data_IF_876287330067
#
_entry.id   IF_876287330067
#
_cell.length_a   1.000
_cell.length_b   1.000
_cell.length_c   1.000
_cell.angle_alpha   90.00
_cell.angle_beta   90.00
_cell.angle_gamma   90.00
#
_symmetry.space_group_name_H-M   'P 1'
#
loop_
_entity.id
_entity.type
_entity.pdbx_description
1 polymer ?
#
# COMPACT_ATOMS: atom_id res chain seq x y z
N UNK A 1 -0.95 -5.05 10.42
CA UNK A 1 -1.76 -4.71 9.73
C UNK A 1 -3.00 -4.94 10.67
N UNK A 2 -3.64 -5.79 11.29
CA UNK A 2 -4.81 -6.02 12.10
C UNK A 2 -4.93 -5.04 13.02
N UNK A 3 -3.86 -4.36 13.84
CA UNK A 3 -4.15 -3.08 14.37
C UNK A 3 -4.21 -2.26 13.80
N UNK A 4 -3.70 -1.95 12.49
CA UNK A 4 -4.09 -0.75 11.19
C UNK A 4 -5.35 -0.74 11.34
N UNK A 5 -5.58 -2.42 10.78
CA UNK A 5 -7.36 -2.17 10.13
C UNK A 5 -8.41 -1.53 11.30
N UNK A 6 -7.62 -2.10 12.44
CA UNK A 6 -8.57 -1.97 13.75
C UNK A 6 -8.71 -0.31 13.58
N UNK A 7 -7.99 0.88 13.35
CA UNK A 7 -7.93 1.84 13.98
C UNK A 7 -7.96 2.26 12.74
N UNK A 8 -8.26 2.23 11.65
CA UNK A 8 -9.17 2.41 10.29
C UNK A 8 -10.82 1.91 10.53
N UNK A 9 -11.25 1.20 11.53
CA UNK A 9 -12.25 1.08 11.23
C UNK A 9 -13.05 -0.04 10.54
N UNK A 10 -11.69 -1.04 10.03
CA UNK A 10 -12.11 -2.09 9.33
C UNK A 10 -12.23 -3.57 10.27
N UNK A 11 -13.07 -4.42 9.62
CA UNK A 11 -12.47 -5.91 10.68
C UNK A 11 -11.50 -6.52 10.59
N UNK A 12 -10.87 -7.45 11.22
CA UNK A 12 -10.17 -8.20 11.12
C UNK A 12 -9.94 -8.94 10.35
N UNK A 13 -9.07 -9.43 9.48
CA UNK A 13 -8.88 -10.62 8.78
C UNK A 13 -9.11 -12.23 9.15
N UNK A 14 -9.38 -12.95 8.69
CA UNK A 14 -9.15 -14.17 9.22
C UNK A 14 -8.31 -14.85 8.66
N UNK A 15 -7.68 -15.80 9.40
CA UNK A 15 -6.47 -17.13 8.45
C UNK A 15 -6.96 -17.76 7.86
N UNK A 16 -6.76 -17.94 6.58
CA UNK A 16 -7.60 -18.96 5.39
C UNK A 16 -5.92 -19.82 5.34
N UNK A 17 -6.14 -21.14 5.04
CA UNK A 17 -5.10 -22.20 5.16
C UNK A 17 -4.49 -22.44 3.54
N UNK A 18 -5.64 -21.94 2.90
CA UNK A 18 -5.53 -22.07 1.11
C UNK A 18 -4.75 -20.99 0.85
N UNK A 19 -5.03 -19.32 1.28
CA UNK A 19 -4.24 -18.67 1.09
C UNK A 19 -2.76 -18.68 1.49
N UNK A 20 -2.47 -19.17 2.92
CA UNK A 20 -1.17 -19.50 3.23
C UNK A 20 -1.24 -20.23 2.69
N UNK A 21 -1.09 -21.30 1.87
CA UNK A 21 -0.29 -22.41 0.86
C UNK A 21 -0.43 -21.74 0.15
N UNK A 22 -1.05 -20.83 -0.76
CA UNK A 22 -0.76 -19.89 -2.19
C UNK A 22 -0.02 -19.00 -1.90
N UNK A 23 -0.21 -18.40 -0.89
CA UNK A 23 1.07 -17.54 -0.61
C UNK A 23 2.61 -17.44 -0.53
N UNK A 24 2.45 -19.03 0.36
CA UNK A 24 3.83 -19.50 0.57
C UNK A 24 4.70 -20.49 -1.03
N UNK A 25 3.66 -20.97 -1.45
CA UNK A 25 4.00 -21.60 -2.92
C UNK A 25 4.35 -20.33 -3.54
N UNK A 26 4.03 -19.17 -3.81
CA UNK A 26 4.56 -18.06 -4.72
C UNK A 26 5.56 -17.30 -3.48
N UNK A 27 6.03 -17.07 -2.75
CA UNK A 27 7.04 -16.64 -2.17
C UNK A 27 8.14 -17.61 -2.37
N UNK A 28 7.55 -18.86 -2.33
CA UNK A 28 8.86 -20.20 -2.71
C UNK A 28 9.61 -19.57 -4.36
N UNK A 29 8.68 -19.38 -4.80
CA UNK A 29 8.50 -19.65 -6.24
C UNK A 29 9.47 -18.07 -6.73
N UNK A 30 9.44 -16.98 -5.76
CA UNK A 30 10.70 -15.86 -6.14
C UNK A 30 11.48 -15.80 -5.78
N UNK A 31 11.49 -17.00 -4.60
CA UNK A 31 13.37 -17.01 -3.99
C UNK A 31 14.04 -18.44 -4.56
N UNK A 32 13.30 -19.17 -5.54
CA UNK A 32 14.43 -19.95 -6.01
C UNK A 32 14.24 -19.76 -7.43
N UNK A 33 13.45 -18.74 -7.85
CA UNK A 33 13.48 -17.81 -9.28
C UNK A 33 14.52 -16.86 -9.23
N UNK A 34 14.99 -16.00 -8.07
CA UNK A 34 15.20 -14.71 -7.71
C UNK A 34 14.86 -13.54 -8.95
N UNK A 35 13.28 -14.15 -8.49
CA UNK A 35 12.33 -13.39 -9.52
C UNK A 35 11.83 -11.78 -8.14
N UNK A 36 10.99 -10.93 -8.98
CA UNK A 36 9.68 -10.55 -8.41
C UNK A 36 8.77 -10.31 -9.09
N UNK A 37 7.78 -9.17 -8.75
CA UNK A 37 6.68 -9.40 -9.10
C UNK A 37 5.26 -10.38 -8.82
N UNK A 38 4.09 -10.19 -9.44
CA UNK A 38 3.31 -11.31 -8.89
C UNK A 38 2.94 -12.51 -10.24
N UNK A 39 3.73 -12.40 -11.36
CA UNK A 39 3.70 -13.29 -11.76
C UNK A 39 4.51 -14.47 -11.85
N UNK A 40 3.98 -16.03 -12.32
CA UNK A 40 5.40 -17.09 -12.56
C UNK A 40 5.19 -17.49 -13.74
N UNK A 41 6.13 -17.91 -14.29
CA UNK A 41 6.72 -18.57 -15.75
C UNK A 41 6.81 -19.62 -15.47
N UNK A 42 6.04 -20.40 -16.38
CA UNK A 42 5.57 -22.19 -16.71
C UNK A 42 6.97 -22.47 -16.92
N UNK A 43 7.31 -23.78 -16.38
CA UNK A 43 8.21 -24.35 -16.33
C UNK A 43 9.50 -24.07 -15.88
N UNK A 44 9.13 -23.05 -14.91
CA UNK A 44 10.62 -22.42 -13.91
C UNK A 44 10.06 -23.28 -11.97
N UNK A 45 11.14 -23.46 -11.82
CA UNK A 45 10.92 -24.44 -10.24
C UNK A 45 9.80 -23.70 -9.45
N UNK A 46 9.06 -24.64 -8.76
CA UNK A 46 8.41 -24.31 -7.94
C UNK A 46 6.64 -23.25 -8.73
N UNK A 47 6.49 -23.33 -9.88
CA UNK A 47 5.42 -22.86 -10.55
C UNK A 47 4.15 -23.50 -10.37
N UNK A 48 2.98 -23.01 -9.68
CA UNK A 48 1.76 -23.19 -8.91
C UNK A 48 0.76 -22.57 -10.12
N UNK A 49 1.13 -21.06 -10.67
CA UNK A 49 -0.09 -21.02 -11.48
C UNK A 49 0.66 -19.25 -12.52
N UNK A 50 0.33 -18.96 -13.29
CA UNK A 50 0.58 -17.87 -13.75
C UNK A 50 0.46 -16.39 -13.16
N UNK A 51 -0.60 -16.40 -12.34
CA UNK A 51 -1.00 -15.13 -12.24
C UNK A 51 -1.47 -15.52 -10.47
N UNK A 52 -2.22 -14.38 -9.47
CA UNK A 52 -2.41 -14.53 -8.21
C UNK A 52 -4.03 -15.90 -8.41
N UNK A 53 -4.52 -15.26 -9.01
CA UNK A 53 -5.80 -16.17 -9.49
C UNK A 53 -5.92 -17.43 -9.67
N UNK A 54 -4.79 -17.79 -10.99
CA UNK A 54 -4.61 -18.97 -10.92
C UNK A 54 -3.82 -20.16 -10.35
N UNK A 55 -3.48 -19.43 -9.21
CA UNK A 55 -2.34 -20.02 -7.90
C UNK A 55 -3.60 -20.77 -7.09
N UNK A 56 -4.51 -20.16 -6.54
CA UNK A 56 -5.71 -20.24 -5.99
C UNK A 56 -6.75 -19.62 -6.68
N UNK A 57 -8.10 -19.91 -6.44
CA UNK A 57 -9.39 -19.56 -6.97
C UNK A 57 -10.11 -19.03 -5.35
N UNK A 58 -9.29 -19.00 -4.22
CA UNK A 58 -9.87 -17.94 -3.15
C UNK A 58 -9.01 -17.03 -3.25
N UNK A 59 -8.07 -16.60 -4.06
CA UNK A 59 -7.51 -15.02 -4.06
C UNK A 59 -8.13 -13.98 -4.23
N UNK A 60 -8.41 -13.02 -4.15
CA UNK A 60 -9.33 -12.07 -4.33
C UNK A 60 -8.63 -10.49 -4.35
N UNK A 61 -7.53 -10.63 -3.84
CA UNK A 61 -6.31 -9.64 -3.81
C UNK A 61 -5.11 -10.29 -3.71
N UNK A 62 -3.53 -9.63 -4.20
CA UNK A 62 -2.78 -9.69 -3.60
C UNK A 62 -1.55 -8.69 -3.56
N UNK A 63 -0.72 -9.18 -2.38
CA UNK A 63 0.24 -7.69 -2.11
C UNK A 63 1.75 -8.61 -2.31
N UNK A 64 2.61 -8.17 -2.92
CA UNK A 64 4.14 -9.24 -2.88
C UNK A 64 4.88 -8.28 -3.25
N UNK A 65 6.30 -8.91 -2.41
CA UNK A 65 7.27 -8.32 -2.31
C UNK A 65 8.82 -9.15 -2.47
N UNK A 66 9.77 -9.13 -3.12
CA UNK A 66 10.93 -9.65 -3.36
C UNK A 66 12.03 -9.14 -3.41
N UNK A 67 13.14 -9.45 -3.09
CA UNK A 67 14.59 -8.93 -3.42
C UNK A 67 15.45 -9.09 -2.98
N UNK A 68 16.73 -8.45 -2.78
CA UNK A 68 17.79 -8.74 -1.95
C UNK A 68 17.67 -9.18 -0.31
N UNK A 69 17.78 -9.93 -0.21
CA UNK A 69 18.04 -10.69 1.44
C UNK A 69 18.47 -9.07 2.14
N UNK A 70 19.29 -8.20 2.39
CA UNK A 70 19.45 -7.29 2.76
C UNK A 70 18.98 -5.77 2.72
N UNK A 71 17.90 -6.29 2.28
CA UNK A 71 16.73 -4.90 2.32
C UNK A 71 15.70 -5.58 3.42
N UNK A 72 15.48 -6.44 3.54
CA UNK A 72 14.68 -6.91 4.86
C UNK A 72 15.43 -7.13 6.11
N UNK A 73 15.80 -5.84 6.49
CA UNK A 73 16.16 -6.08 8.26
C UNK A 73 15.53 -6.59 9.42
N UNK A 74 14.37 -6.89 9.03
CA UNK A 74 13.32 -7.34 10.22
C UNK A 74 12.63 -8.14 9.18
N UNK A 75 11.95 -9.35 10.05
CA UNK A 75 10.74 -9.98 9.51
C UNK A 75 9.76 -9.16 8.86
N UNK A 76 9.38 -7.98 9.59
CA UNK A 76 7.91 -7.10 9.52
C UNK A 76 8.67 -6.41 7.73
N UNK A 77 10.15 -6.09 7.43
CA UNK A 77 10.53 -5.01 6.67
C UNK A 77 9.29 -5.48 5.79
N UNK A 78 9.12 -6.62 4.80
CA UNK A 78 8.59 -6.32 3.70
C UNK A 78 6.91 -6.39 3.79
N UNK A 79 5.92 -6.70 5.06
CA UNK A 79 4.66 -6.34 5.22
C UNK A 79 4.78 -4.81 5.57
N UNK A 80 5.73 -4.45 6.31
CA UNK A 80 5.88 -2.94 6.77
C UNK A 80 6.30 -2.05 4.80
N UNK A 81 7.10 -2.62 3.96
CA UNK A 81 7.24 -1.82 2.60
C UNK A 81 6.37 -1.85 1.80
N UNK A 82 5.77 -3.29 1.90
CA UNK A 82 4.18 -3.01 1.07
C UNK A 82 3.26 -2.17 1.67
N UNK A 83 2.44 -1.90 2.69
CA UNK A 83 1.96 -1.18 3.83
C UNK A 83 2.30 0.44 3.40
N UNK A 84 3.67 0.75 3.31
CA UNK A 84 4.07 1.89 2.74
C UNK A 84 3.93 2.41 1.62
N UNK A 85 3.77 1.69 0.67
CA UNK A 85 3.64 2.01 -0.79
C UNK A 85 2.29 1.99 -0.78
N UNK A 86 1.59 3.25 -1.56
CA UNK A 86 0.14 3.41 -1.76
C UNK A 86 -0.92 2.49 -2.06
N UNK A 87 -0.40 1.83 -3.51
CA UNK A 87 -0.94 0.85 -4.34
C UNK A 87 -1.33 -0.15 -3.46
N UNK A 88 -0.10 -0.62 -3.28
CA UNK A 88 -0.46 -1.70 -2.78
C UNK A 88 -1.37 -1.77 -1.07
N UNK A 89 -0.65 -0.73 -0.44
CA UNK A 89 -2.15 -0.21 1.07
C UNK A 89 -3.21 -0.08 0.46
N UNK A 90 -3.65 0.53 -0.28
CA UNK A 90 -5.23 0.52 -0.95
C UNK A 90 -6.15 -1.12 -0.69
N UNK A 91 -5.23 -2.12 -1.39
CA UNK A 91 -5.30 -3.33 -1.42
C UNK A 91 -5.43 -3.96 0.16
N UNK A 92 -4.40 -3.63 0.82
CA UNK A 92 -4.15 -4.12 2.40
C UNK A 92 -5.38 -3.43 3.34
N UNK A 93 -5.85 -2.74 2.72
CA UNK A 93 -7.10 -1.91 3.62
C UNK A 93 -8.62 -1.92 3.20
N UNK A 94 -8.67 -2.86 1.75
CA UNK A 94 -9.97 -2.79 1.36
C UNK A 94 -10.85 -4.22 2.06
N UNK A 95 -12.05 -4.39 1.63
CA UNK A 95 -13.33 -5.51 2.29
C UNK A 95 -13.24 -6.85 2.14
N UNK A 96 -11.61 -7.11 1.97
CA UNK A 96 -11.45 -8.58 2.45
C UNK A 96 -11.70 -8.72 3.83
N UNK A 97 -12.03 -10.41 3.91
CA UNK A 97 -12.43 -10.91 5.22
C UNK A 97 -11.41 -12.32 5.75
N UNK A 98 -10.46 -12.35 4.60
CA UNK A 98 -9.32 -13.40 4.43
C UNK A 98 -8.23 -13.14 4.32
N UNK A 99 -7.17 -13.72 4.66
CA UNK A 99 -5.93 -13.69 4.19
C UNK A 99 -5.12 -14.86 4.46
N UNK A 100 -3.88 -15.32 3.55
CA UNK A 100 -2.80 -15.78 3.85
C UNK A 100 -1.50 -15.43 3.59
N UNK A 101 -0.57 -15.34 4.64
CA UNK A 101 0.50 -14.84 4.71
C UNK A 101 1.68 -15.75 4.24
N UNK A 102 2.89 -15.62 3.16
CA UNK A 102 3.78 -16.15 2.89
C UNK A 102 5.14 -15.79 2.80
N UNK A 103 5.95 -16.42 3.91
CA UNK A 103 7.53 -15.83 3.75
C UNK A 103 8.72 -17.10 3.74
N UNK A 104 9.54 -16.64 2.42
CA UNK A 104 10.46 -17.29 2.37
C UNK A 104 11.68 -17.09 2.01
N UNK A 105 12.96 -16.91 1.86
CA UNK A 105 14.29 -16.58 2.31
C UNK A 105 15.34 -17.79 1.43
N UNK A 106 16.10 -17.42 1.16
CA UNK A 106 18.01 -18.10 0.53
C UNK A 106 18.52 -17.03 1.50
N UNK A 107 19.95 -18.04 1.03
CA UNK A 107 21.41 -16.95 1.33
C UNK A 107 21.16 -15.28 0.72
N UNK A 108 20.62 -15.12 -0.31
CA UNK A 108 20.75 -13.48 -1.05
C UNK A 108 19.24 -13.40 -1.44
N UNK A 109 18.20 -14.21 -1.23
CA UNK A 109 16.87 -13.45 -1.44
C UNK A 109 16.09 -13.47 -0.26
N UNK A 110 15.19 -12.68 -0.19
CA UNK A 110 13.90 -12.62 0.55
C UNK A 110 12.85 -12.27 -0.37
N UNK A 111 11.09 -13.14 0.04
CA UNK A 111 10.44 -13.24 -0.33
C UNK A 111 9.02 -12.93 0.45
N UNK A 112 8.10 -11.76 0.54
CA UNK A 112 6.75 -11.93 1.35
C UNK A 112 5.78 -12.02 -0.01
N UNK A 113 4.52 -12.44 0.38
CA UNK A 113 3.30 -12.34 -0.27
C UNK A 113 1.91 -12.67 0.76
N UNK A 114 1.51 -12.28 0.12
CA UNK A 114 -0.01 -11.73 1.07
C UNK A 114 -0.83 -11.89 0.06
N UNK A 115 -1.83 -13.00 0.50
CA UNK A 115 -3.14 -12.97 -0.47
C UNK A 115 -4.28 -12.93 0.52
N UNK A 116 -5.49 -12.21 0.39
CA UNK A 116 -6.42 -11.64 0.40
C UNK A 116 -7.52 -12.50 -0.67
N UNK A 117 -8.29 -13.11 0.20
CA UNK A 117 -9.83 -13.73 0.19
C UNK A 117 -11.01 -13.22 0.59
N UNK A 118 -12.05 -13.14 -0.14
CA UNK A 118 -13.07 -13.32 -0.15
C UNK A 118 -13.94 -11.78 0.29
N UNK A 119 -14.93 -11.52 0.68
CA UNK A 119 -15.64 -9.55 0.48
C UNK A 119 -16.80 -9.64 1.61
N UNK A 120 -16.21 -8.56 2.29
CA UNK A 120 -17.50 -7.88 3.14
C UNK A 120 -18.21 -6.87 2.48
N UNK A 121 -19.70 -6.74 2.77
CA UNK A 121 -20.27 -5.55 2.31
C UNK A 121 -20.52 -4.86 3.59
N UNK A 122 -19.61 -5.16 4.79
CA UNK A 122 -19.70 -4.41 6.20
C UNK A 122 -19.17 -3.45 5.76
N UNK A 123 -17.71 -3.29 5.13
CA UNK A 123 -17.84 -1.45 4.79
C UNK A 123 -19.36 -0.70 4.12
N UNK A 124 -19.45 0.18 5.39
CA UNK A 124 -20.77 1.05 4.94
C UNK A 124 -20.62 1.91 3.34
N UNK A 125 -21.86 1.64 2.82
CA UNK A 125 -21.28 2.91 1.04
C UNK A 125 -20.82 4.20 1.44
N UNK A 126 -20.66 4.64 2.25
CA UNK A 126 -20.49 6.11 2.92
C UNK A 126 -18.91 6.11 3.35
N UNK A 127 -18.79 5.05 4.01
CA UNK A 127 -17.05 4.73 5.14
C UNK A 127 -16.30 5.10 4.49
N UNK A 128 -15.34 6.23 4.48
CA UNK A 128 -14.11 6.44 3.69
C UNK A 128 -12.55 5.24 4.96
N UNK A 129 -11.63 4.99 4.45
CA UNK A 129 -10.31 4.43 4.79
C UNK A 129 -9.50 5.60 4.90
N UNK A 130 -9.41 6.70 6.07
CA UNK A 130 -8.05 7.76 5.33
C UNK A 130 -6.90 6.61 6.39
N UNK A 131 -5.20 7.02 5.48
CA UNK A 131 -4.19 6.59 6.15
C UNK A 131 -3.25 7.72 6.07
N UNK A 132 -2.47 8.18 6.53
CA UNK A 132 -2.33 8.41 7.72
C UNK A 132 -3.91 8.34 8.88
N UNK A 133 -4.35 7.86 9.70
CA UNK A 133 -5.84 7.83 10.62
C UNK A 133 -5.86 9.26 11.05
N UNK A 134 -6.78 9.20 11.31
CA UNK A 134 -7.33 10.38 12.32
C UNK A 134 -6.24 10.08 13.77
N UNK A 135 -5.50 10.96 13.81
CA UNK A 135 -4.54 10.79 15.71
C UNK A 135 -3.64 10.11 15.46
N UNK A 136 -3.52 10.12 14.53
CA UNK A 136 -1.99 8.80 14.48
C UNK A 136 -0.86 9.24 14.70
N UNK A 137 -0.09 8.79 15.62
CA UNK A 137 1.58 9.00 15.81
C UNK A 137 2.39 8.48 15.26
N UNK A 138 3.92 9.06 15.07
CA UNK A 138 4.74 8.17 14.65
C UNK A 138 4.79 7.25 13.52
N UNK A 139 4.30 8.42 12.75
CA UNK A 139 4.06 8.35 10.94
C UNK A 139 5.50 8.42 10.43
N UNK A 140 6.22 7.83 9.41
CA UNK A 140 7.43 8.14 8.99
C UNK A 140 7.36 9.85 8.46
N UNK A 141 8.25 10.16 8.43
CA UNK A 141 8.16 11.59 7.45
C UNK A 141 8.77 11.56 6.08
N UNK A 142 9.28 10.21 5.50
CA UNK A 142 9.65 10.20 3.82
C UNK A 142 9.00 8.94 3.95
N UNK A 143 9.01 8.76 2.13
CA UNK A 143 8.46 6.99 2.15
C UNK A 143 9.84 6.85 0.72
N UNK A 144 10.54 5.96 0.49
CA UNK A 144 11.21 5.72 -0.52
C UNK A 144 9.90 4.67 -1.85
N UNK A 145 10.05 6.22 -2.52
CA UNK A 145 9.07 5.93 -3.56
C UNK A 145 9.48 4.93 -5.36
N UNK A 146 9.77 3.37 -4.29
CA UNK A 146 9.74 2.23 -5.33
C UNK A 146 8.70 1.51 -4.83
N UNK A 147 7.89 1.51 -6.18
CA UNK A 147 6.40 0.94 -6.50
C UNK A 147 6.15 0.55 -7.41
N UNK A 148 5.85 -0.57 -7.94
CA UNK A 148 5.14 -0.84 -9.58
C UNK A 148 3.76 -1.43 -9.55
N UNK A 149 2.47 -0.54 -10.41
CA UNK A 149 3.23 0.32 -11.11
C UNK A 149 3.27 1.49 -9.89
N UNK A 150 4.50 2.71 -10.27
CA UNK A 150 4.75 3.76 -9.61
C UNK A 150 3.99 5.09 -9.50
N UNK A 151 3.13 5.64 -8.72
CA UNK A 151 2.90 6.34 -8.91
C UNK A 151 3.57 7.82 -9.19
N UNK A 152 4.59 8.19 -9.82
CA UNK A 152 5.50 8.94 -10.03
C UNK A 152 5.73 8.30 -11.58
N UNK A 153 5.11 7.49 -12.39
CA UNK A 153 4.99 7.13 -13.69
C UNK A 153 5.64 8.36 -14.83
N UNK A 154 4.74 9.71 -14.27
CA UNK A 154 4.59 11.18 -15.55
C UNK A 154 5.74 11.91 -14.53
N UNK A 155 6.47 11.36 -13.50
CA UNK A 155 7.64 12.37 -12.97
C UNK A 155 8.37 11.59 -12.84
N UNK A 156 9.33 11.23 -13.33
CA UNK A 156 10.24 9.85 -13.07
C UNK A 156 11.59 10.35 -12.26
N UNK A 157 11.44 11.79 -11.73
CA UNK A 157 12.88 12.35 -11.02
C UNK A 157 12.09 12.17 -9.51
N UNK A 158 11.16 11.58 -9.75
CA UNK A 158 10.51 10.96 -7.95
C UNK A 158 10.70 9.56 -8.21
N UNK A 159 11.12 9.07 -9.06
CA UNK A 159 10.82 7.56 -8.86
C UNK A 159 11.96 7.22 -7.98
N UNK A 160 11.93 6.11 -7.36
CA UNK A 160 13.54 5.52 -6.80
C UNK A 160 14.29 5.86 -5.70
N UNK A 161 13.30 7.63 -5.50
CA UNK A 161 14.69 8.36 -4.20
C UNK A 161 13.18 8.72 -2.86
N UNK A 162 13.45 9.10 -1.61
CA UNK A 162 13.02 9.60 -0.50
C UNK A 162 12.12 10.84 -1.31
N UNK A 163 10.63 10.88 -0.85
CA UNK A 163 9.59 11.41 -1.00
C UNK A 163 8.61 11.61 0.44
N UNK A 164 7.83 12.36 0.50
CA UNK A 164 7.50 12.75 1.99
C UNK A 164 6.47 11.11 1.86
N UNK A 165 5.90 10.90 2.70
CA UNK A 165 4.95 9.83 3.58
C UNK A 165 3.40 9.79 2.90
N UNK A 166 3.34 8.47 1.49
CA UNK A 166 1.67 8.88 1.22
C UNK A 166 0.43 9.20 2.08
N UNK A 167 -0.09 10.13 1.85
CA UNK A 167 -1.38 10.49 2.41
C UNK A 167 -2.64 9.71 1.23
N UNK A 168 -3.58 8.31 2.08
CA UNK A 168 -4.20 7.68 1.59
C UNK A 168 -5.60 8.00 1.93
N UNK A 169 -7.01 8.48 1.05
CA UNK A 169 -8.14 8.21 1.19
C UNK A 169 -8.61 7.23 0.43
N UNK A 170 -9.70 6.48 1.23
CA UNK A 170 -10.42 4.96 -0.24
C UNK A 170 -11.51 5.00 0.84
N UNK A 171 -12.52 4.68 -0.86
CA UNK A 171 -14.04 4.01 -0.03
C UNK A 171 -13.70 2.29 -0.12
N UNK A 172 -15.25 2.06 0.22
CA UNK A 172 -15.50 0.34 -0.36
C UNK A 172 -14.82 0.26 -1.79
N UNK A 173 -14.58 -0.71 -2.02
CA UNK A 173 -14.37 -1.80 -3.92
C UNK A 173 -15.11 -0.86 -4.73
N UNK A 174 -16.62 -1.11 -4.15
CA UNK A 174 -17.85 -0.83 -4.86
C UNK A 174 -18.03 0.83 -4.95
N UNK A 175 -17.42 1.58 -4.30
CA UNK A 175 -18.09 3.01 -4.72
C UNK A 175 -16.39 3.60 -5.80
N UNK A 176 -17.24 4.74 -6.31
CA UNK A 176 -16.57 5.54 -6.87
C UNK A 176 -16.12 6.83 -6.65
N UNK A 177 -15.04 7.41 -6.45
CA UNK A 177 -14.77 8.78 -6.21
C UNK A 177 -14.80 9.52 -7.56
N UNK A 178 -14.74 10.91 -7.32
CA UNK A 178 -14.81 11.91 -8.45
C UNK A 178 -14.86 12.99 -7.75
N UNK A 179 -14.06 14.12 -8.62
CA UNK A 179 -13.83 15.36 -8.13
C UNK A 179 -13.28 15.47 -6.53
N UNK A 180 -12.10 14.50 -6.37
CA UNK A 180 -11.49 14.31 -5.14
C UNK A 180 -10.23 15.86 -5.49
N UNK A 181 -10.36 16.53 -4.05
CA UNK A 181 -9.08 17.30 -3.76
C UNK A 181 -8.60 17.07 -2.32
N UNK A 182 -6.96 16.74 -2.22
CA UNK A 182 -6.02 16.64 -0.79
C UNK A 182 -5.41 17.89 -0.62
N UNK A 183 -5.59 18.81 0.80
CA UNK A 183 -5.07 19.38 0.61
C UNK A 183 -4.22 18.75 1.75
N UNK A 184 -3.15 19.21 2.26
CA UNK A 184 -2.13 18.38 3.35
C UNK A 184 -1.65 20.61 4.13
N UNK A 185 -1.69 20.34 5.22
CA UNK A 185 -1.36 21.93 5.84
C UNK A 185 -0.24 21.59 6.94
N UNK A 186 0.80 22.57 7.27
CA UNK A 186 1.74 22.25 8.57
C UNK A 186 0.66 22.61 9.55
N UNK A 187 1.47 22.58 10.99
CA UNK A 187 1.05 23.41 12.23
C UNK A 187 0.89 25.17 11.77
N UNK A 188 1.84 25.49 10.94
CA UNK A 188 1.55 26.76 10.90
C UNK A 188 0.28 27.40 9.83
N UNK A 189 -0.46 26.34 9.22
CA UNK A 189 -0.82 26.66 8.26
C UNK A 189 -0.16 26.65 6.59
N UNK A 190 0.59 26.10 6.87
CA UNK A 190 1.05 26.49 5.35
C UNK A 190 1.04 25.02 4.35
N UNK A 191 0.58 25.21 2.96
CA UNK A 191 0.54 24.14 2.06
C UNK A 191 2.03 23.42 2.09
N UNK A 192 1.28 21.83 2.20
CA UNK A 192 2.27 20.92 1.68
C UNK A 192 2.32 20.12 0.00
N UNK A 193 3.13 20.85 -0.85
CA UNK A 193 3.17 20.22 -2.04
C UNK A 193 2.82 18.98 -2.48
N UNK A 194 2.17 18.32 -2.87
CA UNK A 194 2.16 16.95 -3.02
C UNK A 194 1.95 16.18 -4.92
N UNK A 195 2.18 15.18 -5.05
CA UNK A 195 1.61 14.39 -6.35
C UNK A 195 -0.04 13.89 -6.01
N UNK A 196 -0.84 14.36 -6.57
CA UNK A 196 -2.18 14.23 -6.57
C UNK A 196 -2.06 13.07 -7.45
N UNK A 197 -3.18 11.97 -7.03
CA UNK A 197 -3.92 10.58 -7.63
C UNK A 197 -5.06 10.51 -7.44
N UNK A 198 -6.10 10.71 -8.45
CA UNK A 198 -7.42 10.67 -8.45
C UNK A 198 -8.36 10.11 -9.19
N UNK A 199 -9.08 9.74 -9.29
CA UNK A 199 -9.96 8.90 -10.09
C UNK A 199 -9.92 9.60 -12.00
N UNK A 200 -10.33 10.67 -11.33
CA UNK A 200 -10.17 11.67 -12.45
C UNK A 200 -9.26 12.00 -13.56
N UNK A 201 -7.98 11.97 -12.29
CA UNK A 201 -6.26 12.17 -12.75
C UNK A 201 -5.70 10.57 -13.42
N UNK A 202 -6.17 9.78 -12.59
CA UNK A 202 -5.33 8.42 -12.92
C UNK A 202 -6.12 6.97 -12.68
N UNK A 203 -6.28 6.00 -14.43
CA UNK A 203 -7.03 5.25 -14.32
C UNK A 203 -7.15 4.07 -13.34
N UNK A 204 -5.85 3.73 -12.69
CA UNK A 204 -5.38 2.89 -11.65
C UNK A 204 -5.93 3.05 -10.18
N UNK A 205 -6.38 4.09 -9.68
CA UNK A 205 -7.21 4.01 -8.88
C UNK A 205 -8.93 4.67 -9.17
N UNK A 206 -9.91 4.15 -8.34
CA UNK A 206 -11.47 4.14 -9.34
C UNK A 206 -12.02 4.83 -7.74
N UNK A 207 -12.16 3.59 -6.31
CA UNK A 207 -12.94 3.97 -5.27
C UNK A 207 -11.62 4.66 -4.40
N UNK A 208 -10.47 5.33 -4.87
CA UNK A 208 -9.38 5.76 -4.13
C UNK A 208 -8.20 7.09 -4.61
N UNK A 209 -7.73 7.58 -3.29
CA UNK A 209 -6.79 8.90 -4.23
C UNK A 209 -5.91 9.02 -3.00
N UNK A 210 -4.75 9.41 -3.44
CA UNK A 210 -3.90 9.83 -2.60
C UNK A 210 -2.95 11.73 -2.68
N UNK A 211 -2.23 11.65 -1.79
CA UNK A 211 -1.00 12.72 -2.00
C UNK A 211 -0.06 12.23 -1.50
N UNK A 212 1.01 12.56 -2.26
CA UNK A 212 2.29 12.04 -1.95
C UNK A 212 3.05 13.64 -1.94
N UNK A 213 3.61 13.71 -0.63
CA UNK A 213 4.73 15.29 -0.59
C UNK A 213 5.87 15.17 -1.49
N UNK A 214 6.00 15.98 -2.37
CA UNK A 214 7.26 15.79 -3.17
C UNK A 214 8.61 15.83 -2.13
N UNK A 215 8.18 16.52 -1.10
CA UNK A 215 9.41 16.53 0.19
C UNK A 215 8.97 15.73 0.74
N UNK A 216 10.37 14.94 1.83
CA UNK A 216 10.50 14.60 3.54
C UNK A 216 9.60 15.75 4.20
N UNK A 217 8.61 15.06 5.03
CA UNK A 217 7.49 15.97 6.08
C UNK A 217 8.79 16.19 6.81
N UNK A 218 8.44 17.63 7.89
CA UNK A 218 8.80 17.72 9.13
C UNK A 218 8.57 16.36 10.18
N UNK A 219 9.72 16.18 11.15
CA UNK A 219 9.51 15.13 11.82
C UNK A 219 8.84 15.48 13.28
N UNK A 220 7.91 15.29 14.39
CA UNK A 220 7.72 15.61 15.52
C UNK A 220 6.89 16.78 15.20
N UNK A 221 6.11 16.97 13.87
CA UNK A 221 5.07 17.67 13.15
C UNK A 221 3.40 17.27 13.43
N UNK A 222 3.06 18.18 13.46
CA UNK A 222 1.57 17.98 13.44
C UNK A 222 1.22 18.16 11.71
N UNK A 223 0.26 17.34 10.99
CA UNK A 223 -0.14 17.85 10.02
C UNK A 223 -1.43 17.44 9.99
N UNK A 224 -2.21 18.77 9.19
CA UNK A 224 -4.35 18.72 9.01
C UNK A 224 -3.84 18.04 7.25
N UNK A 225 -4.73 17.10 7.63
CA UNK A 225 -5.27 16.69 5.83
C UNK A 225 -6.65 17.09 5.45
N UNK A 226 -7.14 17.88 4.76
CA UNK A 226 -8.33 18.17 4.62
C UNK A 226 -8.67 17.29 2.94
N UNK A 227 -10.05 16.62 2.70
CA UNK A 227 -9.98 15.75 1.46
C UNK A 227 -11.61 16.84 0.99
N UNK A 228 -11.77 17.08 -0.47
CA UNK A 228 -13.31 16.98 -0.53
C UNK A 228 -13.00 16.19 -1.95
N UNK A 229 -14.65 15.92 -2.01
CA UNK A 229 -15.03 15.66 -3.34
C UNK A 229 -16.26 15.22 -3.09
N UNK A 230 -16.64 13.99 -3.87
CA UNK A 230 -17.81 12.66 -4.18
C UNK A 230 -17.41 11.56 -4.31
N UNK A 231 -18.30 10.84 -3.48
CA UNK A 231 -18.34 9.27 -3.40
C UNK A 231 -19.73 9.16 -4.23
N UNK A 232 -19.87 8.29 -5.30
CA UNK A 232 -21.02 7.72 -5.49
C UNK A 232 -21.09 6.34 -5.30
N UNK A 233 -22.06 5.86 -4.41
CA UNK A 233 -21.72 4.43 -3.88
C UNK A 233 -22.75 3.12 -4.86
N UNK A 234 -22.39 2.41 -4.11
CA UNK A 234 -23.34 1.46 -5.49
C UNK A 234 -24.48 1.44 -5.88
N UNK A 235 -24.88 2.10 -5.24
CA UNK A 235 -26.95 2.36 -5.44
C UNK A 235 -26.92 3.46 -6.32
N UNK A 236 -25.83 4.02 -7.11
CA UNK A 236 -25.83 5.32 -7.48
C UNK A 236 -26.47 6.58 -6.52
N UNK A 237 -26.67 6.35 -5.41
CA UNK A 237 -26.48 7.88 -4.36
C UNK A 237 -25.43 8.63 -4.11
N UNK A 238 -25.09 9.52 -4.71
CA UNK A 238 -24.34 10.39 -4.39
C UNK A 238 -24.17 11.57 -3.23
N UNK A 239 -22.28 11.19 -2.27
CA UNK A 239 -22.26 11.84 -0.88
C UNK A 239 -21.17 12.98 -1.10
N UNK A 240 -21.48 14.13 -0.80
CA UNK A 240 -20.40 14.74 -0.73
C UNK A 240 -19.61 14.34 0.23
N UNK A 241 -18.04 14.24 -0.37
CA UNK A 241 -16.81 14.31 0.58
C UNK A 241 -16.06 15.45 0.86
N UNK A 242 -16.02 15.95 2.87
CA UNK A 242 -15.86 17.16 3.14
C UNK A 242 -15.26 16.51 4.25
N UNK A 243 -13.84 15.93 4.80
CA UNK A 243 -13.07 15.27 5.87
C UNK A 243 -11.75 16.03 5.92
N UNK A 244 -12.01 16.46 7.19
CA UNK A 244 -10.50 16.95 7.63
C UNK A 244 -10.22 15.98 8.99
N UNK A 245 -8.77 15.50 9.19
CA UNK A 245 -8.03 14.60 10.33
C UNK A 245 -6.49 15.48 10.53
N UNK A 246 -6.06 14.77 11.50
CA UNK A 246 -4.53 15.05 11.84
C UNK A 246 -3.91 14.16 11.79
N UNK A 247 -2.27 13.90 11.69
CA UNK A 247 -1.64 12.77 11.85
C UNK A 247 -0.09 13.75 12.43
N UNK A 248 0.59 13.39 13.05
CA UNK A 248 1.94 13.70 13.90
C UNK A 248 3.09 12.25 12.97
N UNK A 249 3.89 13.31 12.40
CA UNK A 249 4.95 12.40 12.22
C UNK A 249 6.12 11.82 13.04
N UNK A 250 6.91 10.80 13.25
CA UNK A 250 7.86 10.46 13.91
C UNK A 250 8.89 11.27 14.31
N UNK A 251 9.50 11.53 15.26
CA UNK A 251 11.12 12.52 15.64
C UNK A 251 11.90 11.88 14.26
N UNK A 252 12.35 13.17 13.83
CA UNK A 252 13.62 13.04 12.69
C UNK A 252 14.37 12.32 13.69
N UNK A 253 14.95 11.30 12.52
CA UNK A 253 16.35 10.39 12.48
C UNK A 253 15.77 8.99 13.33
N UNK A 254 14.96 7.99 13.40
CA UNK A 254 15.67 7.08 12.64
C UNK A 254 15.54 6.70 11.33
N UNK A 255 16.80 6.71 10.45
CA UNK A 255 16.95 6.45 9.69
C UNK A 255 16.83 4.67 10.20
N UNK A 256 15.95 3.68 9.78
CA UNK A 256 16.55 2.45 10.20
C UNK A 256 17.51 2.02 9.13
N UNK A 257 18.61 1.97 9.93
CA UNK A 257 19.78 1.95 8.69
C UNK A 257 19.49 0.62 7.82
N UNK A 258 19.10 1.12 6.87
CA UNK A 258 19.45 0.22 5.87
C UNK A 258 20.72 0.50 5.27
N UNK A 259 21.86 -0.49 5.84
CA UNK A 259 23.59 0.16 5.54
C UNK A 259 23.77 -0.23 4.13
N UNK A 260 24.55 1.13 4.06
CA UNK A 260 24.72 0.84 2.89
C UNK A 260 24.34 0.17 1.52
N UNK A 261 23.34 1.38 0.96
CA UNK A 261 22.22 0.36 0.02
C UNK A 261 23.43 0.78 -1.51
N UNK A 262 24.09 -0.37 -2.16
CA UNK A 262 24.13 -0.12 -3.38
C UNK A 262 22.97 -0.60 -3.80
N UNK A 263 22.31 0.42 -4.84
CA UNK A 263 21.33 0.67 -5.50
C UNK A 263 20.67 -0.88 -5.37
N UNK A 264 19.10 -0.53 -5.28
CA UNK A 264 18.24 -1.60 -5.82
C UNK A 264 18.19 -1.64 -7.34
N UNK A 265 19.00 -2.85 -7.59
CA UNK A 265 19.21 -3.16 -9.03
C UNK A 265 17.46 -3.77 -9.16
N UNK A 266 16.42 -3.02 -9.87
CA UNK A 266 15.49 -3.11 -10.79
C UNK A 266 16.48 -4.06 -11.87
N UNK A 267 16.22 -5.21 -12.42
CA UNK A 267 16.62 -5.75 -13.17
C UNK A 267 15.43 -5.43 -14.13
N UNK A 268 15.56 -4.80 -15.13
CA UNK A 268 14.17 -4.69 -16.41
C UNK A 268 13.54 -5.47 -16.91
N UNK A 269 12.48 -5.95 -17.15
CA UNK A 269 12.09 -7.19 -17.74
C UNK A 269 12.30 -7.19 -19.11
#
# INVERSE_FOLDING_TARGET
MSAVRHNVGLNQLTVDQQLVTSSLNHANYLVLNQATGHNETQGLPGYTGQSPFTRSDAVFGEVTTAGDIRAFSTSLTGVTSLFDAPFHRFLMLEGYTSLGVGASTSATWEAVNIDFGGFTPVVGDTQLVAYPYSGQTGVPARWFAAENPNPFASQPQYQNTYVGYPVTIQAKLTGHLTSVSIKITDSGGNDVPCLQLTPDSNTEVTNSAMCIPYTALKGSTAYSVHVTGVLKALHGDTHPIDVTWSFTTEAIASAKVMGNEKQFHVVPE
#
